data_IF_652090805162
#
_entry.id   IF_652090805162
#
_cell.length_a   1.000
_cell.length_b   1.000
_cell.length_c   1.000
_cell.angle_alpha   90.00
_cell.angle_beta   90.00
_cell.angle_gamma   90.00
#
_symmetry.space_group_name_H-M   'P 1'
#
loop_
_entity.id
_entity.type
_entity.pdbx_description
1 polymer ?
#
# COMPACT_ATOMS: atom_id res chain seq x y z
N UNK A 1 -73.56 -30.39 16.29
CA UNK A 1 -72.09 -30.40 16.70
C UNK A 1 -71.75 -31.66 16.16
N UNK A 2 -70.38 -30.56 16.07
CA UNK A 2 -69.28 -30.52 16.64
C UNK A 2 -68.17 -31.42 16.27
N UNK A 3 -67.60 -31.29 15.21
CA UNK A 3 -65.66 -31.96 15.38
C UNK A 3 -64.70 -31.35 14.62
N UNK A 4 -64.25 -30.28 15.09
CA UNK A 4 -63.30 -29.72 14.76
C UNK A 4 -61.69 -30.05 14.98
N UNK A 5 -60.81 -30.81 14.03
CA UNK A 5 -59.23 -31.43 14.69
C UNK A 5 -58.75 -30.23 14.54
N UNK A 6 -58.20 -29.93 15.58
CA UNK A 6 -57.41 -28.37 15.17
C UNK A 6 -55.36 -29.53 15.34
N UNK A 7 -54.57 -29.03 14.73
CA UNK A 7 -53.59 -28.75 14.83
C UNK A 7 -52.30 -28.04 14.98
N UNK A 8 -51.69 -29.13 16.21
CA UNK A 8 -50.75 -27.90 16.53
C UNK A 8 -49.20 -27.43 15.85
N UNK A 9 -49.17 -26.15 15.91
CA UNK A 9 -48.32 -25.54 14.83
C UNK A 9 -46.73 -25.55 16.10
N UNK A 10 -46.13 -26.13 15.15
CA UNK A 10 -44.60 -25.59 16.03
C UNK A 10 -43.83 -24.71 15.46
N UNK A 11 -43.52 -24.25 16.92
CA UNK A 11 -42.83 -22.92 17.11
C UNK A 11 -41.46 -22.74 16.50
N UNK A 12 -41.21 -22.83 15.69
CA UNK A 12 -39.42 -22.79 15.47
C UNK A 12 -38.71 -21.26 16.04
N UNK A 13 -37.59 -21.47 16.81
CA UNK A 13 -37.41 -20.69 17.52
C UNK A 13 -35.79 -19.78 16.40
N UNK A 14 -36.38 -18.42 16.07
CA UNK A 14 -35.26 -18.37 15.47
C UNK A 14 -33.97 -17.33 16.68
N UNK A 15 -32.83 -17.70 17.05
CA UNK A 15 -32.36 -17.17 18.56
C UNK A 15 -30.83 -17.50 18.48
N UNK A 16 -30.33 -17.98 17.07
CA UNK A 16 -29.15 -18.48 17.15
C UNK A 16 -28.12 -17.48 16.31
N UNK A 17 -28.99 -16.69 15.37
CA UNK A 17 -28.18 -15.75 14.02
C UNK A 17 -28.01 -14.31 14.88
N UNK A 18 -27.97 -14.12 15.88
CA UNK A 18 -27.71 -12.69 16.30
C UNK A 18 -26.77 -12.75 16.99
N UNK A 19 -26.25 -13.44 17.86
CA UNK A 19 -24.79 -13.36 19.13
C UNK A 19 -23.94 -13.36 18.14
N UNK A 20 -23.87 -13.86 16.82
CA UNK A 20 -22.28 -14.17 16.08
C UNK A 20 -22.06 -12.87 15.69
N UNK A 21 -22.99 -11.95 15.03
CA UNK A 21 -22.63 -10.69 14.44
C UNK A 21 -21.96 -9.65 15.24
N UNK A 22 -22.15 -9.59 16.65
CA UNK A 22 -21.73 -8.78 17.59
C UNK A 22 -20.60 -9.28 17.87
N UNK A 23 -20.07 -10.05 18.14
CA UNK A 23 -18.71 -10.83 18.05
C UNK A 23 -17.62 -10.28 16.99
N UNK A 24 -18.21 -10.34 16.34
CA UNK A 24 -17.41 -10.02 14.43
C UNK A 24 -17.32 -9.11 14.76
N UNK A 25 -18.14 -7.66 15.08
CA UNK A 25 -18.18 -6.63 15.05
C UNK A 25 -17.05 -5.82 16.33
N UNK A 26 -17.31 -6.22 17.65
CA UNK A 26 -15.92 -5.72 18.24
C UNK A 26 -14.59 -6.23 18.05
N UNK A 27 -14.30 -7.50 17.18
CA UNK A 27 -12.96 -7.82 17.19
C UNK A 27 -12.48 -6.78 15.79
N UNK A 28 -13.19 -6.81 15.16
CA UNK A 28 -12.89 -5.38 14.32
C UNK A 28 -12.62 -3.85 14.67
N UNK A 29 -13.29 -3.66 15.55
CA UNK A 29 -13.27 -2.10 16.51
C UNK A 29 -11.73 -2.28 17.14
N UNK A 30 -11.58 -3.43 17.95
CA UNK A 30 -10.21 -3.47 18.51
C UNK A 30 -9.46 -3.33 17.21
N UNK A 31 -9.06 -3.78 16.29
CA UNK A 31 -7.77 -4.32 15.28
C UNK A 31 -8.10 -2.55 14.95
N UNK A 32 -8.73 -1.89 14.09
CA UNK A 32 -8.63 -0.41 13.94
C UNK A 32 -8.18 0.22 15.49
N UNK A 33 -8.75 0.05 16.88
CA UNK A 33 -8.29 1.06 17.52
C UNK A 33 -6.73 0.70 17.76
N UNK A 34 -5.97 -0.62 17.55
CA UNK A 34 -4.63 -1.37 17.74
C UNK A 34 -3.95 -0.64 16.77
N UNK A 35 -4.42 -0.77 15.74
CA UNK A 35 -3.70 -0.30 14.48
C UNK A 35 -3.42 1.16 14.59
N UNK A 36 -3.97 2.38 14.73
CA UNK A 36 -4.23 3.76 15.42
C UNK A 36 -3.50 4.11 16.49
N UNK A 37 -3.03 3.30 17.13
CA UNK A 37 -2.61 3.22 18.34
C UNK A 37 -0.97 2.49 18.05
N UNK A 38 -0.77 1.71 17.20
CA UNK A 38 0.58 1.65 17.44
C UNK A 38 0.84 2.61 15.77
N UNK A 39 0.52 2.94 14.76
CA UNK A 39 0.66 3.95 13.93
C UNK A 39 1.17 5.29 14.68
N UNK A 40 0.52 6.27 15.68
CA UNK A 40 0.52 7.11 16.22
C UNK A 40 1.06 7.49 17.66
N UNK A 41 1.38 5.96 18.45
CA UNK A 41 1.99 6.03 19.60
C UNK A 41 3.54 4.78 20.16
N UNK A 42 3.10 4.09 18.73
CA UNK A 42 3.78 2.75 18.55
C UNK A 42 3.70 1.52 19.47
N UNK A 43 4.62 0.95 20.19
CA UNK A 43 4.56 -0.74 20.44
C UNK A 43 5.09 0.34 22.46
N UNK A 44 4.64 -1.11 23.74
CA UNK A 44 5.43 -0.99 24.49
C UNK A 44 6.75 -1.58 24.38
N UNK A 45 7.04 -2.02 23.59
CA UNK A 45 8.50 -3.40 22.72
C UNK A 45 9.23 -2.35 22.35
N UNK A 46 9.15 -0.94 22.31
CA UNK A 46 10.00 -0.14 21.54
C UNK A 46 10.00 0.19 20.21
N UNK A 47 8.90 0.10 19.26
CA UNK A 47 8.57 0.26 18.21
C UNK A 47 8.27 1.91 18.29
N UNK A 48 8.82 2.90 17.66
CA UNK A 48 8.82 3.91 17.47
C UNK A 48 7.23 4.28 17.00
N UNK A 49 6.44 5.42 17.05
CA UNK A 49 5.04 5.78 16.24
C UNK A 49 5.32 5.85 14.82
N UNK A 50 4.73 5.35 14.03
CA UNK A 50 5.24 4.80 12.33
C UNK A 50 4.98 6.66 11.72
N UNK A 51 4.08 7.30 12.47
CA UNK A 51 3.90 8.86 12.27
C UNK A 51 5.32 9.51 11.94
N UNK A 52 5.59 9.02 13.23
CA UNK A 52 7.50 10.01 13.37
C UNK A 52 8.19 10.33 12.12
N UNK A 53 8.07 9.36 11.43
CA UNK A 53 9.04 9.18 10.24
C UNK A 53 7.94 9.03 9.07
N UNK A 54 6.73 8.49 8.74
CA UNK A 54 5.82 8.37 7.47
C UNK A 54 4.61 9.61 7.25
N UNK A 55 4.97 10.76 8.36
CA UNK A 55 4.27 11.58 8.55
C UNK A 55 3.40 11.05 8.89
N UNK A 56 2.28 12.13 9.60
CA UNK A 56 1.50 12.32 10.50
C UNK A 56 -0.60 11.64 9.71
N UNK A 57 -0.28 11.85 8.78
CA UNK A 57 -1.21 11.17 7.78
C UNK A 57 -0.96 10.30 6.98
N UNK A 58 0.04 9.83 7.22
CA UNK A 58 1.17 8.53 6.26
C UNK A 58 1.50 9.13 4.94
N UNK A 59 1.38 10.20 4.67
CA UNK A 59 2.00 10.72 3.31
C UNK A 59 3.35 10.86 3.03
N UNK A 60 4.48 10.49 3.74
CA UNK A 60 5.41 10.33 3.33
C UNK A 60 6.47 11.61 4.23
N UNK A 61 7.66 10.96 3.86
CA UNK A 61 8.51 12.22 3.87
C UNK A 61 9.64 12.31 3.37
N UNK A 62 9.05 13.22 2.14
CA UNK A 62 9.81 13.66 0.96
C UNK A 62 11.38 13.91 1.27
N UNK A 63 11.78 14.90 2.00
CA UNK A 63 13.08 15.00 2.53
C UNK A 63 14.18 14.29 2.99
N UNK A 64 13.33 13.28 3.28
CA UNK A 64 14.29 12.24 4.27
C UNK A 64 13.87 10.80 3.56
N UNK A 65 13.41 11.06 2.66
CA UNK A 65 12.91 9.70 1.40
C UNK A 65 11.46 8.16 2.06
N UNK A 66 11.56 8.51 3.21
CA UNK A 66 10.28 7.76 3.90
C UNK A 66 8.76 7.80 2.69
N UNK A 67 8.56 6.47 2.57
CA UNK A 67 7.71 6.19 1.81
C UNK A 67 6.03 7.00 2.77
N UNK A 68 5.10 7.30 0.93
CA UNK A 68 3.95 6.87 2.02
C UNK A 68 3.33 5.76 2.52
N UNK A 69 2.59 5.14 3.23
CA UNK A 69 1.59 4.32 3.68
C UNK A 69 0.22 4.80 3.24
N UNK A 70 -0.19 5.80 3.65
CA UNK A 70 -1.86 6.33 3.41
C UNK A 70 -2.14 5.77 2.28
N UNK A 71 -3.41 5.48 2.10
CA UNK A 71 -3.80 4.20 1.12
C UNK A 71 -3.71 4.17 0.29
N UNK A 72 -2.65 2.97 0.73
CA UNK A 72 -1.52 2.20 0.04
C UNK A 72 -2.63 0.53 0.65
N UNK A 73 -2.78 -0.45 -0.32
CA UNK A 73 -3.27 -2.34 -0.13
C UNK A 73 -2.96 -2.39 1.24
N UNK A 74 -3.68 -2.65 2.66
CA UNK A 74 -3.28 -3.11 3.87
C UNK A 74 -2.54 -4.89 3.79
N UNK A 75 -2.92 -5.62 2.60
CA UNK A 75 -2.21 -7.01 2.49
C UNK A 75 -0.81 -6.53 2.10
N UNK A 76 -0.66 -5.67 1.10
CA UNK A 76 0.83 -4.90 0.27
C UNK A 76 1.82 -4.61 1.94
N UNK A 77 0.87 -3.91 2.73
CA UNK A 77 1.91 -3.16 3.57
C UNK A 77 2.23 -4.27 4.65
N UNK A 78 1.41 -5.24 4.90
CA UNK A 78 1.50 -6.00 5.80
C UNK A 78 2.53 -7.56 5.22
N UNK A 79 2.73 -7.48 4.12
CA UNK A 79 3.42 -8.49 3.42
C UNK A 79 5.02 -7.71 3.55
N UNK A 80 4.96 -6.68 2.91
CA UNK A 80 6.08 -5.35 3.24
C UNK A 80 6.57 -5.49 4.68
N UNK A 81 5.99 -5.51 5.25
CA UNK A 81 6.54 -5.90 7.42
C UNK A 81 6.76 -7.11 7.49
N UNK A 82 6.19 -8.04 7.02
CA UNK A 82 6.54 -9.49 7.15
C UNK A 82 7.84 -9.53 6.49
N UNK A 83 8.25 -8.92 5.20
CA UNK A 83 9.43 -9.19 4.83
C UNK A 83 10.90 -8.55 5.31
N UNK A 84 10.36 -7.54 5.68
CA UNK A 84 11.24 -6.81 6.70
C UNK A 84 11.56 -7.85 7.88
N UNK A 85 10.28 -8.45 8.73
CA UNK A 85 10.60 -9.10 9.76
C UNK A 85 11.75 -9.75 9.45
N UNK A 86 11.11 -10.66 8.58
CA UNK A 86 11.58 -12.23 7.84
C UNK A 86 13.47 -12.22 7.32
N UNK A 87 13.35 -10.84 7.46
CA UNK A 87 14.44 -10.39 6.43
C UNK A 87 14.89 -10.34 4.67
N UNK A 88 14.40 -10.78 4.28
CA UNK A 88 13.66 -10.88 2.86
C UNK A 88 13.52 -9.64 2.13
N UNK A 89 13.29 -8.50 2.78
CA UNK A 89 13.53 -7.82 2.52
C UNK A 89 14.65 -6.72 3.01
N UNK A 90 15.45 -5.81 2.91
CA UNK A 90 16.97 -5.61 3.68
C UNK A 90 15.99 -3.73 3.87
N UNK A 91 16.67 -3.15 5.03
CA UNK A 91 16.77 -2.22 5.20
C UNK A 91 16.60 -2.00 6.74
N UNK A 92 18.33 -1.04 6.69
CA UNK A 92 18.42 -0.70 8.30
C UNK A 92 17.64 -0.18 9.49
N UNK A 93 16.62 0.73 8.47
CA UNK A 93 15.84 1.48 9.53
C UNK A 93 14.50 0.93 9.44
N UNK A 94 14.21 -0.30 8.76
CA UNK A 94 12.49 -0.77 8.94
C UNK A 94 12.64 -2.12 9.42
N UNK A 95 13.54 -2.57 9.51
CA UNK A 95 14.05 -4.26 9.70
C UNK A 95 13.89 -4.47 11.48
N UNK A 96 14.53 -3.42 12.14
CA UNK A 96 14.42 -3.86 13.84
C UNK A 96 13.39 -3.55 14.01
N UNK A 97 12.37 -2.03 13.52
CA UNK A 97 10.84 -2.05 13.72
C UNK A 97 9.86 -3.15 13.65
N UNK A 98 10.48 -3.65 12.60
CA UNK A 98 9.15 -4.45 11.98
C UNK A 98 9.45 -6.05 12.56
N UNK A 99 10.93 -6.42 13.39
CA UNK A 99 10.80 -7.22 13.84
C UNK A 99 10.26 -7.70 15.06
N UNK A 100 9.96 -6.50 15.71
CA UNK A 100 9.28 -6.53 17.37
C UNK A 100 7.73 -6.40 16.93
N UNK A 101 7.50 -6.22 15.85
CA UNK A 101 5.86 -6.05 15.45
C UNK A 101 5.66 -7.66 15.74
N UNK A 102 4.44 -8.13 16.43
CA UNK A 102 3.79 -9.86 15.94
C UNK A 102 3.37 -9.23 14.54
N UNK A 103 2.23 -10.44 14.17
CA UNK A 103 1.98 -10.73 12.79
C UNK A 103 0.44 -9.81 13.05
N UNK A 104 -0.76 -9.98 13.91
CA UNK A 104 -1.42 -9.48 14.22
C UNK A 104 -1.14 -7.66 14.02
N UNK A 105 0.10 -6.88 14.78
CA UNK A 105 0.17 -5.63 15.38
C UNK A 105 0.42 -5.55 13.23
N UNK A 106 1.59 -5.76 13.25
CA UNK A 106 1.21 -5.82 11.23
C UNK A 106 0.26 -5.24 10.41
N UNK A 107 -0.56 -6.90 10.60
CA UNK A 107 -1.98 -6.54 10.02
C UNK A 107 -3.06 -4.96 10.27
N UNK A 108 -2.66 -4.96 11.53
CA UNK A 108 -3.77 -4.39 12.49
C UNK A 108 -3.22 -2.52 12.11
N UNK A 109 -2.07 -2.35 12.01
CA UNK A 109 -0.77 -1.34 11.54
C UNK A 109 -1.47 -0.68 10.01
N UNK A 110 -1.12 -1.79 9.28
CA UNK A 110 -1.09 -1.74 8.00
C UNK A 110 -2.53 -1.50 7.07
N UNK A 111 -4.02 -2.43 8.20
CA UNK A 111 -5.05 -1.66 8.23
C UNK A 111 -5.41 -0.64 8.41
N UNK A 112 -4.71 0.03 9.28
CA UNK A 112 -5.03 1.37 9.63
C UNK A 112 -4.39 2.97 8.38
N UNK A 113 -3.49 2.24 8.01
CA UNK A 113 -3.06 3.10 7.14
C UNK A 113 -3.50 3.08 5.59
N UNK A 114 -3.94 1.87 5.14
CA UNK A 114 -4.74 1.47 3.58
C UNK A 114 -5.82 2.30 4.39
N UNK A 115 -6.19 2.73 5.42
CA UNK A 115 -7.70 3.17 5.39
C UNK A 115 -7.27 4.63 5.06
N UNK A 116 -6.63 5.31 5.39
CA UNK A 116 -6.24 6.57 5.28
C UNK A 116 -6.67 6.91 3.45
N UNK A 117 -6.81 8.34 3.80
CA UNK A 117 -6.93 8.71 1.81
C UNK A 117 -5.64 8.60 1.38
N UNK A 118 -6.00 7.61 -0.10
CA UNK A 118 -5.06 8.09 -1.36
C UNK A 118 -5.07 9.29 -2.11
N UNK A 119 -3.41 9.46 -3.01
CA UNK A 119 -3.76 10.56 -3.95
C UNK A 119 -4.21 10.18 -4.73
N UNK A 120 -5.25 11.14 -5.33
CA UNK A 120 -5.35 11.10 -6.68
C UNK A 120 -4.54 10.64 -7.48
N UNK A 121 -5.13 9.82 -8.74
CA UNK A 121 -4.29 9.43 -9.89
C UNK A 121 -3.75 10.70 -10.66
N UNK A 122 -2.88 10.13 -11.68
CA UNK A 122 -2.22 11.24 -12.82
C UNK A 122 -2.81 11.34 -13.51
N UNK A 123 -3.70 12.56 -13.79
CA UNK A 123 -4.68 12.68 -14.48
C UNK A 123 -4.41 12.08 -16.11
N UNK A 124 -5.01 11.30 -16.64
CA UNK A 124 -5.08 10.55 -17.83
C UNK A 124 -4.86 11.71 -19.04
N UNK A 125 -4.29 11.68 -20.19
CA UNK A 125 -4.13 12.92 -21.08
C UNK A 125 -3.46 14.08 -20.55
N UNK A 126 -3.01 13.92 -19.59
CA UNK A 126 -1.85 15.09 -19.06
C UNK A 126 -0.65 14.98 -19.45
N UNK A 127 0.04 13.56 -19.99
CA UNK A 127 0.70 13.32 -19.47
C UNK A 127 1.39 13.41 -21.06
N UNK A 128 2.81 14.22 -21.17
CA UNK A 128 3.53 14.20 -22.19
C UNK A 128 3.28 13.18 -23.19
N UNK A 129 3.18 13.48 -24.64
CA UNK A 129 3.60 12.67 -25.86
C UNK A 129 5.01 12.77 -26.08
N UNK A 130 5.67 13.68 -25.99
CA UNK A 130 7.09 13.64 -26.49
C UNK A 130 7.92 12.84 -25.49
N UNK A 131 8.35 11.86 -26.36
CA UNK A 131 9.48 10.80 -26.07
C UNK A 131 11.01 11.36 -25.26
N UNK A 132 11.22 13.12 -25.31
CA UNK A 132 11.87 13.83 -24.87
C UNK A 132 11.75 14.06 -23.12
N UNK A 133 10.43 13.78 -22.95
CA UNK A 133 9.71 13.27 -20.99
C UNK A 133 9.26 12.19 -21.19
N UNK A 134 11.30 11.30 -20.58
CA UNK A 134 11.06 10.11 -20.35
C UNK A 134 10.35 9.51 -19.35
N UNK A 135 9.65 10.30 -18.34
CA UNK A 135 9.23 10.22 -17.28
C UNK A 135 7.77 9.88 -17.95
N UNK A 136 7.09 10.77 -18.43
CA UNK A 136 5.70 10.80 -18.96
C UNK A 136 5.85 9.52 -19.76
N UNK A 137 6.89 9.68 -20.87
CA UNK A 137 6.45 8.21 -21.48
C UNK A 137 7.16 6.92 -21.20
N UNK A 138 8.09 6.73 -20.48
CA UNK A 138 8.14 5.27 -20.11
C UNK A 138 6.92 4.70 -18.90
N UNK A 139 6.03 5.71 -18.22
CA UNK A 139 5.74 5.69 -17.20
C UNK A 139 4.08 5.10 -17.85
N UNK A 140 3.62 5.66 -19.05
CA UNK A 140 2.65 5.64 -19.90
C UNK A 140 2.50 4.79 -21.36
N UNK A 141 3.63 4.76 -21.77
CA UNK A 141 4.13 4.05 -23.09
C UNK A 141 5.27 3.05 -22.88
N UNK A 142 5.71 3.19 -22.33
CA UNK A 142 7.25 2.36 -21.81
C UNK A 142 8.27 2.38 -23.19
N UNK A 143 8.97 1.86 -23.59
CA UNK A 143 10.20 1.43 -24.29
C UNK A 143 10.22 0.03 -25.24
N UNK A 144 9.35 -0.04 -25.86
CA UNK A 144 9.37 -1.24 -26.53
C UNK A 144 10.22 -2.16 -27.44
N UNK A 145 11.15 -1.26 -27.79
CA UNK A 145 12.06 -1.66 -28.50
C UNK A 145 13.18 -2.58 -27.59
N UNK A 146 12.96 -2.40 -26.45
CA UNK A 146 14.12 -2.23 -25.19
C UNK A 146 13.55 -3.73 -24.41
N UNK A 147 12.18 -4.23 -25.07
CA UNK A 147 11.54 -4.86 -24.07
C UNK A 147 10.54 -4.39 -22.73
N UNK A 148 10.86 -2.82 -22.93
CA UNK A 148 10.56 -1.84 -20.77
C UNK A 148 8.49 -2.08 -21.83
N UNK A 149 8.02 -2.64 -20.94
CA UNK A 149 6.58 -2.25 -20.72
C UNK A 149 6.54 -1.13 -20.33
N UNK A 150 5.19 -0.25 -20.41
CA UNK A 150 4.86 1.16 -19.46
C UNK A 150 4.27 0.62 -18.07
N UNK A 151 4.99 1.51 -17.39
CA UNK A 151 4.77 1.42 -15.78
C UNK A 151 3.31 0.92 -15.63
N UNK A 152 2.56 1.61 -16.21
CA UNK A 152 0.97 1.93 -15.82
C UNK A 152 0.45 0.98 -15.94
N UNK A 153 0.69 -0.26 -17.06
CA UNK A 153 0.27 -1.69 -17.60
C UNK A 153 0.16 -2.36 -16.43
N UNK A 154 1.28 -2.40 -15.55
CA UNK A 154 0.89 -3.31 -14.55
C UNK A 154 0.51 -2.46 -12.98
N UNK A 155 0.84 -1.26 -12.87
CA UNK A 155 0.98 -0.26 -11.10
C UNK A 155 -0.19 0.49 -11.88
N UNK A 156 -1.44 0.16 -12.89
CA UNK A 156 -2.49 0.78 -12.74
C UNK A 156 -2.73 2.15 -13.74
N UNK A 157 -3.98 2.93 -14.16
CA UNK A 157 -3.59 3.95 -14.70
C UNK A 157 -3.60 5.20 -13.69
N UNK A 158 -2.53 6.06 -14.44
CA UNK A 158 -2.27 7.31 -13.21
C UNK A 158 -1.19 6.69 -11.66
N UNK A 159 -1.25 5.34 -11.58
CA UNK A 159 -0.17 5.14 -10.76
C UNK A 159 -1.07 4.13 -9.57
N UNK A 160 -2.82 4.02 -9.60
CA UNK A 160 -3.41 4.25 -8.54
C UNK A 160 -2.57 2.56 -7.88
N UNK A 161 -2.14 1.83 -8.82
CA UNK A 161 -1.23 0.10 -8.21
C UNK A 161 -2.98 -0.66 -8.38
N UNK A 162 -2.78 -2.00 -8.47
CA UNK A 162 -3.35 -3.57 -9.10
C UNK A 162 -3.81 -4.16 -7.86
N UNK A 163 -4.81 -4.55 -6.92
CA UNK A 163 -5.06 -5.21 -6.12
C UNK A 163 -4.14 -5.43 -4.92
N UNK A 164 -3.34 -6.52 -4.30
CA UNK A 164 -2.44 -6.50 -3.39
C UNK A 164 -0.77 -6.95 -4.27
N UNK A 165 -0.34 -7.24 -5.53
CA UNK A 165 0.39 -7.33 -6.46
C UNK A 165 1.39 -6.06 -6.86
N UNK A 166 0.37 -5.23 -7.04
CA UNK A 166 0.91 -3.81 -8.02
C UNK A 166 0.38 -2.75 -6.85
N UNK A 167 1.76 -2.24 -6.43
CA UNK A 167 1.72 -1.36 -5.44
C UNK A 167 1.14 0.23 -5.90
N UNK A 168 0.62 1.11 -5.39
CA UNK A 168 0.61 2.58 -5.95
C UNK A 168 1.60 2.91 -6.13
N UNK A 169 1.98 3.68 -7.38
CA UNK A 169 2.94 4.80 -7.02
C UNK A 169 2.99 6.54 -7.20
N UNK A 170 1.39 6.51 -7.17
CA UNK A 170 1.41 7.89 -7.27
C UNK A 170 1.35 8.72 -5.89
N UNK A 171 1.69 10.07 -6.32
CA UNK A 171 2.32 10.61 -4.77
C UNK A 171 3.29 9.60 -3.81
N UNK A 172 4.38 9.00 -4.27
CA UNK A 172 5.58 8.37 -3.41
C UNK A 172 6.48 9.19 -3.48
N UNK A 173 7.28 9.23 -2.41
CA UNK A 173 8.59 10.38 -2.96
C UNK A 173 9.45 9.66 -3.87
N UNK A 174 9.76 10.69 -5.09
CA UNK A 174 10.82 10.43 -6.01
C UNK A 174 12.22 9.64 -5.42
N UNK A 175 12.58 9.82 -4.29
CA UNK A 175 13.49 9.36 -3.61
C UNK A 175 13.22 8.03 -3.47
N UNK A 176 12.61 7.87 -2.70
CA UNK A 176 11.93 6.27 -2.59
C UNK A 176 12.02 5.34 -3.51
N UNK A 177 11.14 5.88 -4.57
CA UNK A 177 11.10 5.58 -5.90
C UNK A 177 12.16 4.84 -6.37
N UNK A 178 12.86 6.01 -6.41
CA UNK A 178 14.12 6.40 -7.19
C UNK A 178 15.57 4.54 -6.26
N UNK A 179 15.25 4.98 -4.82
CA UNK A 179 15.92 3.83 -4.15
C UNK A 179 15.42 2.53 -4.68
N UNK A 180 14.24 2.21 -4.63
CA UNK A 180 13.84 0.82 -4.76
C UNK A 180 14.16 0.34 -6.44
N UNK A 181 13.87 1.25 -7.21
CA UNK A 181 14.08 0.88 -8.67
C UNK A 181 15.96 0.66 -8.64
N UNK A 182 16.12 1.29 -7.83
CA UNK A 182 18.23 1.37 -7.76
C UNK A 182 18.26 -0.08 -7.03
N UNK A 183 17.50 -0.45 -5.71
CA UNK A 183 18.37 -1.49 -5.08
C UNK A 183 18.02 -2.83 -5.86
N UNK A 184 16.56 -2.65 -7.15
CA UNK A 184 15.83 -3.90 -7.95
C UNK A 184 17.39 -3.78 -8.71
N UNK A 185 17.59 -2.69 -9.33
CA UNK A 185 18.83 -3.15 -10.19
C UNK A 185 20.62 -3.58 -10.11
N UNK A 186 20.52 -3.39 -8.64
CA UNK A 186 22.11 -4.08 -8.41
C UNK A 186 22.01 -4.59 -7.33
N UNK A 187 20.70 -5.46 -7.25
CA UNK A 187 20.11 -6.73 -6.43
C UNK A 187 20.45 -6.45 -4.88
N UNK A 188 20.32 -5.46 -4.24
CA UNK A 188 20.34 -5.35 -2.97
C UNK A 188 18.52 -5.16 -2.30
N UNK A 189 17.56 -5.03 -3.43
CA UNK A 189 16.40 -5.46 -2.85
C UNK A 189 16.00 -6.95 -3.93
N UNK A 190 15.34 -8.08 -2.74
CA UNK A 190 15.55 -8.87 -2.74
C UNK A 190 13.95 -8.90 -4.46
N UNK A 191 13.84 -10.33 -5.28
CA UNK A 191 13.23 -10.20 -6.47
C UNK A 191 11.75 -10.18 -6.40
N UNK A 192 11.09 -11.03 -5.33
CA UNK A 192 9.97 -10.80 -4.81
C UNK A 192 8.90 -11.63 -6.03
N UNK A 193 7.68 -11.90 -6.14
CA UNK A 193 7.33 -13.01 -6.79
C UNK A 193 7.83 -12.66 -8.36
N UNK A 194 7.89 -13.66 -8.82
CA UNK A 194 7.97 -13.92 -10.66
C UNK A 194 9.16 -12.64 -10.58
N UNK A 195 10.29 -12.13 -10.29
CA UNK A 195 11.34 -11.30 -10.48
C UNK A 195 11.05 -10.50 -11.36
N UNK A 196 9.62 -9.56 -11.74
CA UNK A 196 9.23 -8.72 -12.74
C UNK A 196 10.18 -7.26 -12.33
N UNK A 197 10.04 -6.81 -11.33
CA UNK A 197 10.93 -5.72 -10.83
C UNK A 197 12.50 -5.64 -11.37
N UNK A 198 13.29 -6.73 -10.58
CA UNK A 198 14.20 -7.03 -11.44
C UNK A 198 14.47 -6.71 -12.84
N UNK A 199 13.38 -7.48 -13.29
CA UNK A 199 13.59 -7.18 -14.57
C UNK A 199 13.52 -5.80 -15.17
N UNK A 200 12.75 -5.41 -15.09
CA UNK A 200 12.10 -3.72 -15.33
C UNK A 200 13.26 -2.90 -15.19
N UNK A 201 13.67 -3.08 -13.81
CA UNK A 201 14.83 -2.41 -13.34
C UNK A 201 16.31 -2.55 -14.25
N UNK A 202 16.37 -3.58 -14.26
CA UNK A 202 18.00 -3.70 -15.22
C UNK A 202 17.89 -2.79 -16.76
N UNK A 203 16.66 -2.99 -16.76
CA UNK A 203 16.70 -2.12 -18.17
C UNK A 203 16.77 -0.53 -18.49
N UNK A 204 16.27 0.22 -17.19
CA UNK A 204 16.31 1.26 -16.54
C UNK A 204 17.69 2.00 -16.56
N UNK A 205 18.45 3.32 -17.41
CA UNK A 205 19.36 4.04 -17.20
C UNK A 205 18.77 4.89 -16.06
N UNK A 206 20.27 5.27 -14.54
CA UNK A 206 19.81 6.02 -14.02
C UNK A 206 18.55 7.41 -14.27
N UNK A 207 18.83 7.95 -15.49
CA UNK A 207 18.47 9.06 -16.04
C UNK A 207 16.98 8.73 -16.07
N UNK A 208 16.43 7.30 -16.39
CA UNK A 208 15.29 6.96 -16.28
C UNK A 208 14.29 6.93 -15.29
N UNK A 209 14.98 5.82 -14.35
CA UNK A 209 15.06 6.18 -12.69
C UNK A 209 14.67 7.73 -12.21
N UNK A 210 15.27 8.37 -12.49
CA UNK A 210 15.34 9.52 -11.93
C UNK A 210 13.86 10.53 -12.57
N UNK A 211 13.54 10.74 -13.85
CA UNK A 211 12.64 10.76 -14.53
C UNK A 211 11.02 9.98 -14.14
N UNK A 212 11.36 9.00 -14.27
CA UNK A 212 9.81 8.13 -13.88
C UNK A 212 9.94 8.41 -11.78
N UNK A 213 10.58 8.10 -11.50
CA UNK A 213 10.40 8.19 -10.01
C UNK A 213 9.80 10.02 -9.85
N UNK A 214 10.25 10.42 -10.53
CA UNK A 214 9.59 12.07 -10.48
C UNK A 214 8.46 12.48 -11.17
N UNK A 215 8.04 11.32 -12.01
CA UNK A 215 6.67 11.51 -12.53
C UNK A 215 5.74 10.98 -11.83
N UNK A 216 6.07 9.63 -11.06
CA UNK A 216 5.03 9.17 -10.22
C UNK A 216 4.94 10.14 -8.70
N UNK A 217 5.82 11.00 -8.40
CA UNK A 217 5.69 11.51 -7.08
C UNK A 217 4.46 12.65 -7.37
N UNK A 218 4.75 12.62 -8.42
CA UNK A 218 3.33 13.96 -8.63
C UNK A 218 2.01 13.32 -8.02
N UNK A 219 1.18 13.49 -7.54
CA UNK A 219 0.12 13.57 -6.49
C UNK A 219 -0.72 14.35 -6.42
N UNK A 220 -2.26 14.39 -6.54
CA UNK A 220 -2.56 15.87 -6.25
C UNK A 220 -3.14 15.78 -5.10
N UNK A 221 -2.64 16.77 -3.83
CA UNK A 221 -3.99 16.73 -2.33
C UNK A 221 -5.21 16.56 -2.83
N UNK A 222 -6.22 16.10 -2.23
CA UNK A 222 -7.31 16.25 -2.23
C UNK A 222 -7.77 17.87 -1.60
N UNK A 223 -8.06 18.74 -2.21
CA UNK A 223 -7.94 20.12 -2.03
C UNK A 223 -8.96 20.00 -0.16
N UNK A 224 -8.02 20.37 0.59
CA UNK A 224 -8.37 20.81 1.76
C UNK A 224 -8.00 22.27 2.59
N UNK A 225 -7.07 22.78 1.50
CA UNK A 225 -6.84 24.46 1.93
C UNK A 225 -6.29 24.98 1.11
N UNK A 226 -8.11 25.59 1.44
CA UNK A 226 -7.86 27.09 0.96
C UNK A 226 -6.97 28.02 1.29
N UNK A 227 -6.58 28.61 0.25
CA UNK A 227 -6.09 29.89 0.07
C UNK A 227 -6.34 30.83 -1.02
#
# INVERSE_FOLDING_TARGET
MNDSLDTPRRRFAPLLLATAALLAGRAYADDATLGKTLATQGTATGVAACIGCHGAQGEGNAAAGFPRLAGTNAAYLSAQLAAFADGSRQNPVMQPLAKLLSAHEREAVSAYFASLPAPAAIAAGTASIDPANAGAWLATRGRWSDGLPACAQCHGSGGLGVGTAFPPLVGQPAAYIAGQLNAWKHGTRAPGPMALMPMIAGKLSDADIDAVAAYYARGGATNGDKQ
#
